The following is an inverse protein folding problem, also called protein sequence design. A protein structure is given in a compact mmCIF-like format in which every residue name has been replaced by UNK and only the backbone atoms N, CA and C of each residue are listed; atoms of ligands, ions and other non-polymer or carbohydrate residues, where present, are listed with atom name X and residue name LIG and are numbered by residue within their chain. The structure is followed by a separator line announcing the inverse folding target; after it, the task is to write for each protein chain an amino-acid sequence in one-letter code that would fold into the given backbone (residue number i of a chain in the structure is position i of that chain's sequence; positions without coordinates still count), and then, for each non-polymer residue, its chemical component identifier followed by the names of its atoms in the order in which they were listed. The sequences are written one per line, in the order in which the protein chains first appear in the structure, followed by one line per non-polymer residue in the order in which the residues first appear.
data_IF_061484965762
#
_entry.id   IF_061484965762
#
_cell.length_a   1.000
_cell.length_b   1.000
_cell.length_c   1.000
_cell.angle_alpha   90.00
_cell.angle_beta   90.00
_cell.angle_gamma   90.00
#
_symmetry.space_group_name_H-M   'P 1'
#
loop_
_entity.id
_entity.type
_entity.pdbx_description
1 polymer ?
#
# COMPACT_ATOMS: atom_id res chain seq x y z
N UNK A 1 -10.20 12.07 -19.98
CA UNK A 1 -9.46 12.74 -18.81
C UNK A 1 -9.83 12.36 -16.79
N UNK A 2 -9.02 11.45 -16.36
CA UNK A 2 -9.42 10.68 -14.99
C UNK A 2 -9.09 11.78 -13.69
N UNK A 3 -9.99 12.90 -13.21
CA UNK A 3 -9.57 13.35 -12.26
C UNK A 3 -10.01 12.53 -10.86
N UNK A 4 -10.23 11.57 -10.83
CA UNK A 4 -9.67 10.30 -9.89
C UNK A 4 -9.15 9.04 -9.48
N UNK A 5 -8.38 8.31 -8.78
CA UNK A 5 -7.73 7.19 -8.90
C UNK A 5 -8.59 6.26 -8.98
N UNK A 6 -7.81 5.43 -9.87
CA UNK A 6 -9.27 4.23 -10.24
C UNK A 6 -8.29 2.84 -10.07
N UNK A 7 -9.15 2.10 -9.56
CA UNK A 7 -8.41 0.75 -9.40
C UNK A 7 -9.42 -0.33 -9.48
N UNK A 8 -8.97 -1.68 -10.01
CA UNK A 8 -9.81 -2.72 -10.62
C UNK A 8 -9.76 -4.06 -10.30
N UNK A 9 -10.03 -4.31 -9.35
CA UNK A 9 -10.43 -5.32 -8.23
C UNK A 9 -9.97 -6.70 -9.33
N UNK A 10 -10.46 -6.77 -10.05
CA UNK A 10 -10.23 -8.04 -11.45
C UNK A 10 -9.05 -7.92 -12.10
N UNK A 11 -8.42 -6.91 -11.89
CA UNK A 11 -6.85 -7.05 -13.00
C UNK A 11 -5.30 -6.70 -12.12
N UNK A 12 -5.62 -6.29 -11.20
CA UNK A 12 -4.41 -6.27 -10.16
C UNK A 12 -3.81 -4.53 -10.82
N UNK A 13 -4.16 -4.09 -10.76
CA UNK A 13 -3.49 -2.42 -11.00
C UNK A 13 -4.61 -1.19 -10.79
N UNK A 14 -4.11 -0.56 -10.59
CA UNK A 14 -4.32 1.01 -9.79
C UNK A 14 -4.14 2.15 -10.86
N UNK A 15 -4.48 3.30 -10.68
CA UNK A 15 -3.61 4.54 -11.31
C UNK A 15 -4.49 5.78 -11.48
N UNK A 16 -3.36 6.57 -11.87
CA UNK A 16 -4.46 8.24 -12.03
C UNK A 16 -3.88 8.93 -13.20
N UNK A 17 -4.29 9.84 -13.71
CA UNK A 17 -3.67 11.01 -14.76
C UNK A 17 -3.48 11.84 -13.92
N UNK A 18 -2.04 12.35 -14.40
CA UNK A 18 -1.55 13.75 -13.64
C UNK A 18 -2.45 14.69 -14.02
N UNK A 19 -2.03 16.09 -13.54
CA UNK A 19 -2.61 17.67 -13.64
C UNK A 19 -2.13 17.90 -15.16
N UNK A 20 -0.95 17.47 -15.47
CA UNK A 20 0.15 17.45 -16.64
C UNK A 20 0.06 16.68 -17.63
N UNK A 21 -0.70 15.44 -17.35
CA UNK A 21 -1.72 14.66 -18.76
C UNK A 21 -0.69 12.92 -18.58
N UNK A 22 0.30 13.04 -17.31
CA UNK A 22 1.04 11.94 -17.41
C UNK A 22 -0.12 10.87 -17.07
N UNK A 23 0.05 9.42 -17.48
CA UNK A 23 -0.61 8.05 -16.73
C UNK A 23 0.03 7.69 -15.74
N UNK A 24 0.38 7.58 -14.22
CA UNK A 24 0.88 6.83 -13.37
C UNK A 24 -0.04 5.71 -12.68
N UNK A 25 0.78 4.73 -13.08
CA UNK A 25 0.06 3.37 -12.60
C UNK A 25 0.69 2.56 -12.07
N UNK A 26 0.41 1.68 -10.79
CA UNK A 26 1.14 0.43 -10.44
C UNK A 26 0.02 -0.53 -10.72
N UNK A 27 0.58 -2.08 -10.83
CA UNK A 27 0.44 -3.25 -10.82
C UNK A 27 1.21 -4.23 -9.89
N UNK A 28 0.44 -5.24 -9.57
CA UNK A 28 1.33 -6.31 -9.47
C UNK A 28 1.54 -7.59 -10.45
N UNK A 29 2.86 -8.21 -10.37
CA UNK A 29 2.60 -9.62 -11.85
C UNK A 29 2.04 -10.35 -12.03
N UNK A 30 1.84 -10.65 -10.39
CA UNK A 30 1.34 -12.20 -9.71
C UNK A 30 2.64 -13.20 -10.00
N UNK A 31 3.59 -12.83 -10.50
CA UNK A 31 4.65 -13.70 -10.36
C UNK A 31 5.67 -13.23 -8.98
N UNK A 32 5.89 -14.23 -8.63
CA UNK A 32 6.56 -14.51 -7.29
C UNK A 32 7.99 -14.05 -7.27
N UNK A 33 8.39 -12.81 -7.07
CA UNK A 33 9.28 -11.91 -7.45
C UNK A 33 10.51 -12.14 -6.29
N UNK A 34 11.67 -12.83 -7.10
CA UNK A 34 12.69 -13.84 -5.84
C UNK A 34 13.41 -12.39 -5.18
N UNK A 35 12.48 -12.38 -3.81
CA UNK A 35 13.58 -11.40 -2.88
C UNK A 35 15.23 -11.83 -2.73
N UNK A 36 15.99 -11.62 -3.41
CA UNK A 36 17.29 -12.07 -3.05
C UNK A 36 17.45 -10.36 -3.47
N UNK A 37 17.00 -9.40 -3.72
CA UNK A 37 17.54 -7.87 -4.20
C UNK A 37 18.02 -7.34 -2.57
N UNK A 38 19.45 -7.83 -2.26
CA UNK A 38 19.96 -6.46 -1.19
C UNK A 38 18.62 -5.60 -1.19
N UNK A 39 18.19 -5.13 0.18
CA UNK A 39 17.53 -3.53 0.45
C UNK A 39 18.05 -2.30 0.13
N UNK A 40 19.12 -2.22 -1.37
CA UNK A 40 19.63 -1.71 -1.66
C UNK A 40 19.03 -1.08 -2.54
N UNK A 41 18.63 -2.15 -3.84
CA UNK A 41 17.97 -2.58 -5.15
C UNK A 41 17.16 -2.49 -5.62
N UNK A 42 15.87 -1.66 -5.08
CA UNK A 42 14.71 -1.66 -5.80
C UNK A 42 14.54 -1.38 -7.38
N UNK A 43 14.35 -2.96 -7.82
CA UNK A 43 14.57 -3.06 -9.50
C UNK A 43 13.53 -3.02 -10.02
N UNK A 44 12.62 -2.84 -10.74
CA UNK A 44 11.48 -3.29 -11.71
C UNK A 44 11.42 -4.00 -12.68
N UNK A 45 11.35 -5.47 -12.47
CA UNK A 45 11.09 -6.66 -13.42
C UNK A 45 10.75 -5.81 -14.72
N UNK A 46 11.28 -6.08 -15.72
CA UNK A 46 11.01 -6.12 -16.91
C UNK A 46 9.45 -6.77 -17.07
N UNK A 47 9.61 -8.23 -16.72
CA UNK A 47 8.06 -9.05 -16.90
C UNK A 47 6.84 -8.51 -15.82
N UNK A 48 6.99 -8.01 -14.52
CA UNK A 48 6.22 -6.86 -14.05
C UNK A 48 5.97 -5.69 -14.66
N UNK A 49 6.57 -4.81 -15.14
CA UNK A 49 6.38 -3.74 -16.15
C UNK A 49 5.47 -4.39 -17.04
N UNK A 50 5.73 -5.63 -18.19
CA UNK A 50 5.06 -6.04 -19.29
C UNK A 50 3.94 -6.60 -18.96
N UNK A 51 3.67 -7.13 -17.72
CA UNK A 51 2.49 -7.32 -17.43
C UNK A 51 0.80 -6.12 -17.00
N UNK A 52 1.73 -5.64 -16.09
CA UNK A 52 0.91 -4.69 -15.78
C UNK A 52 0.56 -3.69 -17.15
N UNK A 53 1.76 -3.49 -17.82
CA UNK A 53 0.96 -2.81 -19.14
C UNK A 53 -0.19 -3.13 -20.01
N UNK A 54 0.51 -4.85 -19.72
CA UNK A 54 -0.73 -5.45 -20.53
C UNK A 54 -2.49 -5.65 -20.30
N UNK A 55 -2.29 -5.51 -18.47
CA UNK A 55 -3.66 -5.74 -17.71
C UNK A 55 -4.08 -3.65 -18.24
N UNK A 56 -3.32 -3.06 -18.35
CA UNK A 56 -4.03 -1.71 -18.12
C UNK A 56 -4.53 -1.70 -19.68
N UNK A 57 -3.65 -1.47 -20.47
CA UNK A 57 -4.09 -1.74 -22.16
C UNK A 57 -5.24 -2.37 -22.50
N UNK A 58 -5.83 -3.10 -21.54
CA UNK A 58 -6.80 -4.17 -21.88
C UNK A 58 -8.42 -3.73 -21.09
N UNK A 59 -8.06 -2.43 -20.28
CA UNK A 59 -8.91 -1.67 -20.06
C UNK A 59 -9.08 -0.42 -21.16
N UNK A 60 -7.76 0.05 -20.66
CA UNK A 60 -7.68 1.44 -21.20
C UNK A 60 -6.76 1.47 -22.98
N UNK A 61 -7.08 0.72 -23.88
CA UNK A 61 -6.87 0.66 -24.88
C UNK A 61 -6.09 2.20 -25.60
N UNK A 62 -6.36 3.01 -25.45
CA UNK A 62 -5.67 4.18 -25.87
C UNK A 62 -3.78 4.22 -25.31
N UNK A 63 -3.96 3.41 -24.43
CA UNK A 63 -2.63 3.35 -23.83
C UNK A 63 -1.68 2.53 -24.48
N UNK A 64 -2.02 2.09 -25.26
CA UNK A 64 -1.08 1.17 -26.17
C UNK A 64 -0.17 1.69 -27.04
N UNK A 65 -0.44 3.22 -27.10
CA UNK A 65 0.51 4.22 -28.42
C UNK A 65 1.17 4.94 -27.01
N UNK A 66 1.45 5.08 -25.66
CA UNK A 66 1.76 5.72 -24.66
C UNK A 66 3.38 4.92 -24.50
N UNK A 67 4.11 5.77 -24.18
CA UNK A 67 5.78 5.31 -23.86
C UNK A 67 5.56 5.48 -22.76
N UNK A 68 6.43 4.74 -22.05
CA UNK A 68 6.81 4.24 -20.74
C UNK A 68 8.36 5.67 -20.61
N UNK A 69 8.30 6.04 -19.69
CA UNK A 69 9.05 7.29 -19.19
C UNK A 69 9.51 7.07 -18.07
N UNK A 70 9.37 6.33 -17.12
CA UNK A 70 9.94 6.07 -15.97
C UNK A 70 9.26 4.70 -15.36
N UNK A 71 9.79 3.58 -14.40
CA UNK A 71 9.76 2.60 -14.15
C UNK A 71 10.36 2.82 -12.93
N UNK A 72 9.57 2.46 -11.17
CA UNK A 72 9.99 2.16 -10.11
C UNK A 72 9.70 1.05 -9.50
N UNK A 73 9.92 0.90 -8.38
CA UNK A 73 9.92 -0.55 -7.27
C UNK A 73 9.33 0.32 -5.98
N UNK A 74 9.09 0.19 -5.00
CA UNK A 74 8.82 0.40 -4.02
C UNK A 74 8.33 -1.25 -2.80
N UNK A 75 9.14 -0.78 -1.05
CA UNK A 75 8.55 -1.61 -0.48
C UNK A 75 7.61 -1.55 0.09
N UNK A 76 6.59 -2.15 0.52
CA UNK A 76 5.37 -2.55 0.77
C UNK A 76 5.92 -2.97 2.27
N UNK A 77 4.93 -2.10 3.67
CA UNK A 77 5.15 -2.86 5.38
C UNK A 77 3.86 -3.65 4.91
N UNK A 78 3.63 -4.78 4.83
CA UNK A 78 2.61 -5.98 5.12
C UNK A 78 2.63 -6.67 6.22
N UNK A 79 0.80 -6.59 6.28
CA UNK A 79 0.47 -7.65 7.75
C UNK A 79 -0.11 -8.59 6.91
N UNK A 80 0.17 -9.71 7.64
CA UNK A 80 -0.38 -11.01 6.88
C UNK A 80 -1.57 -11.13 6.94
N UNK A 81 -2.20 -10.23 7.88
CA UNK A 81 -3.76 -10.42 7.80
C UNK A 81 -4.62 -9.20 7.14
N UNK A 82 -4.30 -8.70 6.42
CA UNK A 82 -3.97 -7.40 5.67
C UNK A 82 -4.36 -6.30 6.62
N UNK A 83 -4.59 -6.44 7.93
CA UNK A 83 -5.29 -5.58 8.56
C UNK A 83 -3.79 -4.38 9.39
N UNK A 84 -3.75 -3.29 9.60
CA UNK A 84 -2.92 -2.78 10.26
C UNK A 84 -2.55 -2.77 11.57
N UNK A 85 -1.69 -2.70 12.28
CA UNK A 85 -1.37 -2.42 14.01
C UNK A 85 -1.37 -1.34 13.83
N UNK A 86 -2.12 -1.05 15.18
CA UNK A 86 -2.21 0.46 15.66
C UNK A 86 -2.54 0.66 17.41
N UNK A 87 -1.85 0.27 18.06
CA UNK A 87 -1.65 -0.33 19.59
C UNK A 87 -0.50 -0.10 20.42
N UNK A 88 -0.68 0.59 21.41
CA UNK A 88 -0.01 0.44 22.47
C UNK A 88 0.63 -0.80 22.62
N UNK A 89 1.83 -0.81 23.34
CA UNK A 89 3.02 -1.93 23.21
C UNK A 89 2.68 -1.99 24.88
N UNK A 90 1.63 -2.64 25.54
CA UNK A 90 2.15 -3.41 26.87
C UNK A 90 3.31 -3.96 27.36
N UNK A 91 4.16 -4.31 26.89
CA UNK A 91 5.47 -4.52 27.72
C UNK A 91 6.62 -3.22 27.28
N UNK A 92 6.36 -2.37 26.90
CA UNK A 92 7.43 -1.38 26.77
C UNK A 92 6.19 0.06 26.35
N UNK A 93 5.77 0.80 27.90
CA UNK A 93 5.14 1.80 28.51
C UNK A 93 5.63 2.76 27.79
N UNK A 94 4.43 3.47 26.72
CA UNK A 94 4.89 4.66 25.87
C UNK A 94 5.38 4.75 24.46
N UNK A 95 5.23 3.58 24.77
CA UNK A 95 5.41 2.79 22.65
C UNK A 95 4.26 3.09 22.34
N UNK A 96 3.56 3.60 21.21
CA UNK A 96 2.50 3.41 20.27
C UNK A 96 3.18 2.75 18.60
N UNK A 97 2.48 1.38 18.79
CA UNK A 97 2.86 1.37 17.21
C UNK A 97 1.85 1.40 16.25
N UNK A 98 2.32 2.06 14.50
CA UNK A 98 1.66 2.20 13.58
C UNK A 98 2.00 1.71 12.81
N UNK A 99 2.01 0.34 11.96
CA UNK A 99 2.76 -0.06 10.77
C UNK A 99 1.67 -0.98 10.51
N UNK A 100 2.18 -2.18 9.24
CA UNK A 100 1.80 -3.02 8.17
C UNK A 100 0.30 -2.28 7.50
N UNK A 101 0.37 -1.19 7.13
CA UNK A 101 -0.71 -0.54 6.69
C UNK A 101 -1.08 -1.44 5.17
N UNK A 102 -0.34 -2.34 4.55
CA UNK A 102 -0.60 -3.37 3.67
C UNK A 102 -0.60 -2.32 2.17
N UNK A 103 0.07 -1.44 1.91
CA UNK A 103 -0.36 -0.49 0.45
C UNK A 103 -1.60 0.89 0.87
N UNK A 104 -2.18 0.67 1.67
CA UNK A 104 -3.44 1.39 2.61
C UNK A 104 -2.80 2.69 3.01
N UNK A 105 -1.22 2.85 3.56
CA UNK A 105 -1.64 3.92 4.42
C UNK A 105 -2.05 5.53 3.98
N UNK A 106 -1.79 5.89 2.97
CA UNK A 106 -1.72 7.27 2.76
C UNK A 106 -3.10 7.75 2.89
N UNK A 107 -4.55 7.11 2.32
CA UNK A 107 -5.48 6.97 2.45
C UNK A 107 -5.87 7.03 3.68
N UNK A 108 -5.39 6.31 4.37
CA UNK A 108 -5.89 6.01 5.92
C UNK A 108 -5.32 7.17 7.07
N UNK A 109 -4.32 7.91 6.28
CA UNK A 109 -2.63 8.57 7.52
C UNK A 109 -3.60 9.70 8.32
N UNK A 110 -4.63 10.55 7.59
CA UNK A 110 -5.46 11.62 8.40
C UNK A 110 -6.19 10.94 9.56
N UNK A 111 -6.99 9.82 9.58
CA UNK A 111 -7.84 9.48 10.89
C UNK A 111 -6.72 8.39 11.67
N UNK A 112 -5.70 7.74 11.04
CA UNK A 112 -4.39 6.98 11.93
C UNK A 112 -4.18 8.42 12.92
N UNK A 113 -3.20 9.43 12.15
CA UNK A 113 -3.02 10.80 12.59
C UNK A 113 -3.73 11.20 13.83
N UNK A 114 -4.90 11.26 13.92
CA UNK A 114 -6.19 11.62 14.50
C UNK A 114 -5.96 10.50 15.71
N UNK A 115 -5.98 9.49 15.86
CA UNK A 115 -6.01 8.09 16.88
C UNK A 115 -5.06 8.15 17.27
N UNK A 116 -3.61 8.15 16.60
CA UNK A 116 -2.48 8.30 17.55
C UNK A 116 -2.16 10.04 18.46
N UNK A 117 -2.81 10.62 17.95
CA UNK A 117 -2.82 12.10 19.17
C UNK A 117 -3.70 11.83 19.92
N UNK A 118 -4.79 10.68 20.24
CA UNK A 118 -6.24 10.74 21.12
C UNK A 118 -4.94 9.70 22.52
N UNK A 119 -4.22 8.58 21.30
CA UNK A 119 -3.24 7.67 21.98
C UNK A 119 -2.62 8.41 23.20
N UNK A 120 -1.68 9.36 22.70
CA UNK A 120 -0.63 9.78 22.97
C UNK A 120 -1.10 10.82 24.22
N UNK A 121 -2.03 11.33 23.74
CA UNK A 121 -2.76 12.03 25.07
C UNK A 121 -3.89 10.79 26.31
N UNK A 122 -3.80 9.88 26.24
CA UNK A 122 -4.42 9.29 26.65
C UNK A 122 -6.09 9.66 27.03
N UNK A 123 -6.77 10.43 25.50
CA UNK A 123 -7.86 10.07 25.23
C UNK A 123 -8.35 9.24 24.55
N UNK A 124 -9.60 8.72 24.83
CA UNK A 124 -10.34 7.59 23.92
C UNK A 124 -10.43 8.38 22.48
N UNK A 125 -9.98 6.94 21.62
CA UNK A 125 -9.88 7.31 20.11
C UNK A 125 -11.06 7.22 19.48
N UNK A 126 -11.26 7.76 18.31
CA UNK A 126 -12.63 8.18 17.56
C UNK A 126 -13.26 6.62 16.95
N UNK A 127 -12.54 5.80 16.77
CA UNK A 127 -12.52 4.55 16.07
C UNK A 127 -11.82 3.43 17.48
N UNK A 128 -13.24 2.17 17.50
CA UNK A 128 -12.63 1.20 18.24
C UNK A 128 -11.62 0.38 17.51
N UNK A 129 -10.51 0.86 17.96
CA UNK A 129 -9.00 0.14 17.37
C UNK A 129 -8.85 -1.87 18.22
N UNK A 130 -9.39 -2.13 19.30
CA UNK A 130 -9.52 -3.05 19.79
C UNK A 130 -8.62 -4.22 19.14
N UNK A 131 -8.87 -4.63 18.04
CA UNK A 131 -8.81 -5.95 16.84
C UNK A 131 -7.66 -5.12 15.70
N UNK A 132 -7.20 -4.13 16.06
CA UNK A 132 -5.58 -3.47 15.56
C UNK A 132 -4.31 -3.54 16.28
N UNK A 133 -5.07 -4.41 17.72
CA UNK A 133 -3.40 -4.92 18.65
C UNK A 133 -2.78 -5.83 18.02
N UNK A 134 -1.41 -5.27 18.57
CA UNK A 134 0.17 -5.88 17.94
C UNK A 134 -0.16 -7.15 18.29
N UNK A 135 -0.70 -7.65 19.60
CA UNK A 135 -0.65 -9.34 20.28
C UNK A 135 -1.76 -10.28 19.63
N UNK A 136 -2.83 -9.45 18.19
CA UNK A 136 -3.80 -10.29 18.01
C UNK A 136 -3.22 -11.31 17.31
N UNK A 137 -1.90 -12.06 17.02
CA UNK A 137 -1.30 -12.74 16.15
C UNK A 137 -0.36 -13.66 17.53
N UNK A 138 -0.27 -13.55 18.70
CA UNK A 138 -0.03 -14.37 19.65
C UNK A 138 -1.07 -15.51 20.03
N UNK A 139 -2.16 -15.23 19.59
CA UNK A 139 -3.85 -16.68 19.69
C UNK A 139 -3.22 -17.88 18.81
N UNK A 140 -2.24 -17.46 17.97
CA UNK A 140 -2.35 -18.30 17.02
C UNK A 140 -1.54 -19.53 16.73
N UNK A 141 -0.87 -19.96 18.17
CA UNK A 141 -0.27 -21.03 18.57
C UNK A 141 -1.08 -22.52 18.90
#
# INVERSE_FOLDING_TARGET
MFDIMLGVASADFYGHQSQHGSFVFGSDSGLEETTDMGLDELRTSPLTVSAGCRAIMGYIPMLADAKIVRTWGGWLDLCYDGVPVISEVDEVPGLILACGFTGHGFGTAPAVGLMLSQMALGEKTVVDISSLRYDRFKAVR
#
